data_IF_646131616211
#
_entry.id   IF_646131616211
#
_cell.length_a   1.000
_cell.length_b   1.000
_cell.length_c   1.000
_cell.angle_alpha   90.00
_cell.angle_beta   90.00
_cell.angle_gamma   90.00
#
_symmetry.space_group_name_H-M   'P 1'
#
loop_
_entity.id
_entity.type
_entity.pdbx_description
1 polymer ?
#
# COMPACT_ATOMS: atom_id res chain seq x y z
N UNK A 1 -22.98 -2.85 -2.40
CA UNK A 1 -22.40 -4.50 -3.03
C UNK A 1 -20.96 -3.79 -3.71
N UNK A 2 -20.11 -5.06 -3.15
CA UNK A 2 -18.72 -4.85 -3.74
C UNK A 2 -18.52 -4.77 -5.88
N UNK A 3 -17.75 -4.06 -5.85
CA UNK A 3 -17.47 -3.61 -7.57
C UNK A 3 -16.44 -4.66 -7.79
N UNK A 4 -15.12 -4.54 -7.21
CA UNK A 4 -13.66 -4.86 -7.71
C UNK A 4 -13.18 -5.64 -6.17
N UNK A 5 -12.43 -6.74 -6.79
CA UNK A 5 -11.75 -7.62 -5.41
C UNK A 5 -10.25 -7.30 -6.16
N UNK A 6 -9.56 -6.72 -5.23
CA UNK A 6 -8.20 -6.30 -5.32
C UNK A 6 -7.42 -8.23 -4.60
N UNK A 7 -6.79 -8.33 -6.00
CA UNK A 7 -5.40 -9.74 -5.44
C UNK A 7 -4.14 -9.12 -5.57
N UNK A 8 -3.39 -9.29 -4.19
CA UNK A 8 -2.10 -8.53 -3.83
C UNK A 8 -1.25 -10.02 -3.26
N UNK A 9 -0.06 -9.35 -4.07
CA UNK A 9 0.85 -10.94 -3.66
C UNK A 9 2.16 -9.78 -3.16
N UNK A 10 2.93 -9.70 -2.02
CA UNK A 10 3.77 -9.27 -1.75
C UNK A 10 5.40 -10.37 -1.87
N UNK A 11 6.33 -9.47 -2.99
CA UNK A 11 7.59 -10.74 -2.49
C UNK A 11 8.69 -9.35 -1.48
N UNK A 12 8.92 -9.88 -0.96
CA UNK A 12 9.86 -9.35 0.55
C UNK A 12 11.62 -10.15 0.34
N UNK A 13 12.07 -9.13 0.68
CA UNK A 13 13.54 -9.34 0.98
C UNK A 13 13.45 -10.57 2.00
N UNK A 14 14.48 -11.68 1.83
CA UNK A 14 14.48 -12.82 2.97
C UNK A 14 16.06 -13.84 2.77
N UNK A 15 16.27 -14.90 3.46
CA UNK A 15 17.53 -15.02 4.24
C UNK A 15 17.46 -16.78 4.48
N UNK A 16 17.97 -17.51 3.69
CA UNK A 16 18.37 -18.81 4.35
C UNK A 16 18.72 -19.18 5.30
N UNK A 17 19.61 -18.10 5.73
CA UNK A 17 21.09 -18.36 6.97
C UNK A 17 21.03 -17.54 7.93
N UNK A 18 19.95 -16.93 8.32
CA UNK A 18 19.32 -16.24 9.22
C UNK A 18 18.36 -16.75 9.36
N UNK A 19 17.77 -17.23 10.97
CA UNK A 19 16.46 -17.92 11.45
C UNK A 19 15.45 -16.47 11.03
N UNK A 20 14.41 -17.11 10.61
CA UNK A 20 13.03 -16.40 10.43
C UNK A 20 12.61 -15.13 11.44
N UNK A 21 13.18 -15.86 12.63
CA UNK A 21 12.68 -14.69 13.63
C UNK A 21 13.78 -13.74 14.09
N UNK A 22 14.83 -13.50 13.16
CA UNK A 22 16.04 -12.64 13.59
C UNK A 22 16.04 -11.90 12.04
N UNK A 23 15.17 -12.00 11.05
CA UNK A 23 15.25 -11.38 9.64
C UNK A 23 14.21 -10.58 9.65
N UNK A 24 14.37 -9.31 9.59
CA UNK A 24 13.48 -8.15 9.07
C UNK A 24 13.29 -8.61 7.69
N UNK A 25 11.84 -9.09 6.86
CA UNK A 25 11.46 -8.80 5.56
C UNK A 25 10.49 -7.48 5.32
N UNK A 26 11.24 -7.20 4.42
CA UNK A 26 10.89 -5.87 3.55
C UNK A 26 10.39 -5.94 2.34
N UNK A 27 8.99 -5.33 2.31
CA UNK A 27 8.37 -5.22 1.17
C UNK A 27 9.78 -5.12 -0.39
N UNK A 28 9.55 -5.77 -1.66
CA UNK A 28 10.76 -5.69 -2.82
C UNK A 28 9.34 -5.22 -4.03
N UNK A 29 8.65 -5.97 -4.39
CA UNK A 29 7.63 -5.99 -5.00
C UNK A 29 6.04 -6.10 -4.43
N UNK A 30 5.39 -4.33 -5.34
CA UNK A 30 4.00 -4.64 -4.88
C UNK A 30 3.26 -4.23 -5.97
N UNK A 31 2.51 -6.13 -6.32
CA UNK A 31 1.55 -6.14 -7.83
C UNK A 31 -0.03 -5.96 -6.58
N UNK A 32 -0.71 -5.20 -7.81
CA UNK A 32 -2.07 -5.45 -7.33
C UNK A 32 -2.77 -5.88 -8.82
N UNK A 33 -3.86 -6.35 -8.32
CA UNK A 33 -4.34 -6.56 -9.82
C UNK A 33 -5.83 -6.49 -9.07
N UNK A 34 -7.02 -6.17 -10.18
CA UNK A 34 -8.52 -5.46 -9.47
C UNK A 34 -9.38 -6.61 -10.66
N UNK A 35 -9.97 -7.13 -10.02
CA UNK A 35 -10.82 -7.95 -10.70
C UNK A 35 -12.07 -7.53 -10.43
N UNK A 36 -12.94 -7.50 -11.52
CA UNK A 36 -14.60 -6.74 -11.77
C UNK A 36 -15.20 -8.07 -11.36
N UNK A 37 -16.24 -7.82 -10.22
CA UNK A 37 -17.04 -8.62 -9.67
C UNK A 37 -18.32 -9.10 -10.55
N UNK A 38 -18.38 -8.23 -11.52
CA UNK A 38 -19.26 -8.86 -12.62
C UNK A 38 -19.26 -9.20 -14.02
N UNK A 39 -17.98 -9.15 -14.49
CA UNK A 39 -17.45 -9.52 -15.85
C UNK A 39 -16.29 -10.78 -15.09
N UNK A 40 -15.67 -10.77 -13.95
CA UNK A 40 -14.38 -11.35 -13.74
C UNK A 40 -13.77 -11.69 -14.47
N UNK A 41 -13.43 -10.09 -14.75
CA UNK A 41 -11.88 -9.87 -15.62
C UNK A 41 -11.15 -9.06 -14.81
N UNK A 42 -9.75 -8.99 -15.20
CA UNK A 42 -8.81 -7.95 -14.60
C UNK A 42 -9.22 -6.51 -15.22
N UNK A 43 -9.40 -5.37 -14.78
CA UNK A 43 -9.79 -4.44 -15.82
C UNK A 43 -8.89 -3.18 -15.61
N UNK A 44 -7.83 -3.29 -14.59
CA UNK A 44 -6.87 -2.73 -13.68
C UNK A 44 -5.79 -3.90 -12.79
N UNK A 45 -4.25 -2.81 -13.25
CA UNK A 45 -3.23 -3.70 -12.40
C UNK A 45 -2.24 -2.25 -12.29
N UNK A 46 -1.64 -2.56 -11.00
CA UNK A 46 -0.83 -1.66 -10.56
C UNK A 46 0.22 -2.35 -9.49
N UNK A 47 1.86 -2.27 -10.05
CA UNK A 47 2.70 -3.11 -9.90
C UNK A 47 3.72 -2.03 -9.87
N UNK A 48 4.96 -2.22 -8.55
CA UNK A 48 6.01 -1.35 -8.53
C UNK A 48 7.25 -2.24 -7.74
N UNK A 49 8.16 -2.06 -8.19
CA UNK A 49 9.28 -2.34 -7.24
C UNK A 49 9.48 -1.59 -5.73
N UNK A 50 9.63 -1.73 -4.98
CA UNK A 50 10.28 -1.22 -3.30
C UNK A 50 11.58 -1.17 -3.14
N UNK A 51 12.09 -0.39 -3.16
CA UNK A 51 13.40 -0.38 -2.62
C UNK A 51 13.62 -0.59 -1.02
N UNK A 52 14.40 -1.72 -0.33
CA UNK A 52 14.42 -1.94 1.00
C UNK A 52 15.55 -1.49 1.63
N UNK A 53 15.22 -0.79 2.85
CA UNK A 53 16.01 0.13 3.80
C UNK A 53 16.93 -0.65 4.60
N UNK A 54 16.46 -1.49 5.58
CA UNK A 54 17.11 -2.08 6.45
C UNK A 54 18.06 -3.24 5.94
N UNK A 55 17.73 -4.29 4.73
CA UNK A 55 18.41 -5.09 3.83
C UNK A 55 18.79 -4.60 2.58
N UNK A 56 19.16 -3.79 2.44
CA UNK A 56 19.58 -3.12 0.80
C UNK A 56 20.11 -3.97 -0.32
N UNK A 57 20.81 -5.17 0.08
CA UNK A 57 21.52 -5.91 -0.64
C UNK A 57 20.77 -7.36 -0.90
N UNK A 58 19.85 -7.48 -2.04
CA UNK A 58 19.12 -8.63 -1.52
C UNK A 58 19.80 -10.33 -1.38
N UNK A 59 19.82 -11.30 -0.70
CA UNK A 59 20.53 -12.52 -0.92
C UNK A 59 20.56 -13.38 -2.09
N UNK A 60 21.44 -14.12 -2.57
CA UNK A 60 21.04 -14.59 -3.54
C UNK A 60 19.95 -16.30 -3.65
N UNK A 61 19.54 -16.06 -2.56
CA UNK A 61 18.58 -16.90 -1.87
C UNK A 61 17.32 -16.57 -2.23
N UNK A 62 17.27 -14.81 -2.08
CA UNK A 62 16.22 -14.25 -2.07
C UNK A 62 16.06 -14.36 -3.70
N UNK A 63 16.58 -13.51 -4.24
CA UNK A 63 17.06 -13.33 -6.09
C UNK A 63 16.49 -15.09 -6.93
N UNK A 64 17.16 -15.92 -6.20
CA UNK A 64 16.38 -17.31 -6.91
C UNK A 64 14.68 -17.49 -6.87
N UNK A 65 14.56 -17.34 -5.63
CA UNK A 65 12.96 -17.24 -4.81
C UNK A 65 12.07 -16.42 -5.90
N UNK A 66 12.61 -15.41 -5.96
CA UNK A 66 11.44 -14.43 -6.47
C UNK A 66 11.36 -13.49 -7.77
N UNK A 67 12.75 -14.11 -8.28
CA UNK A 67 13.09 -13.39 -9.77
C UNK A 67 13.66 -11.95 -9.67
N UNK A 68 13.93 -11.34 -8.28
CA UNK A 68 14.26 -9.88 -8.65
C UNK A 68 15.75 -9.74 -8.58
N UNK A 69 16.08 -9.13 -9.46
CA UNK A 69 17.93 -8.68 -9.06
C UNK A 69 17.94 -7.13 -8.61
N UNK A 70 18.91 -7.07 -8.23
CA UNK A 70 18.92 -6.18 -7.34
C UNK A 70 19.16 -4.53 -7.96
N UNK A 71 19.28 -4.69 -9.19
CA UNK A 71 18.97 -3.28 -9.94
C UNK A 71 17.63 -2.89 -10.11
N UNK A 72 17.18 -3.95 -9.98
CA UNK A 72 15.54 -3.41 -10.01
C UNK A 72 14.78 -2.65 -8.73
N UNK A 73 15.60 -3.30 -7.60
CA UNK A 73 15.42 -2.38 -5.85
C UNK A 73 15.62 -1.38 -5.71
N UNK A 74 17.26 -1.48 -6.56
CA UNK A 74 18.86 -0.53 -6.44
C UNK A 74 17.69 1.33 -6.41
N UNK A 75 17.09 1.42 -7.78
CA UNK A 75 16.47 2.57 -8.48
C UNK A 75 15.37 2.70 -7.68
N UNK A 76 14.62 1.67 -7.29
CA UNK A 76 13.49 1.62 -6.62
C UNK A 76 12.73 2.77 -6.19
N UNK A 77 11.46 3.52 -6.05
CA UNK A 77 10.95 3.90 -4.69
C UNK A 77 11.16 3.47 -3.47
N UNK A 78 11.06 4.23 -2.15
CA UNK A 78 11.17 3.63 -1.01
C UNK A 78 9.03 2.84 -0.93
N UNK A 79 9.31 2.56 0.04
CA UNK A 79 7.78 1.78 0.31
C UNK A 79 6.71 3.16 0.61
N UNK A 80 7.21 4.06 1.33
CA UNK A 80 6.09 5.36 1.56
C UNK A 80 5.60 5.98 0.08
N UNK A 81 6.75 6.01 -0.70
CA UNK A 81 6.18 6.66 -1.98
C UNK A 81 5.21 5.62 -2.84
N UNK A 82 5.41 4.54 -2.89
CA UNK A 82 5.12 3.45 -3.45
C UNK A 82 3.43 3.54 -2.84
N UNK A 83 3.26 3.15 -1.97
CA UNK A 83 1.94 3.98 -1.35
C UNK A 83 0.99 5.10 -1.49
N UNK A 84 1.91 5.98 -1.87
CA UNK A 84 1.59 7.60 -2.48
C UNK A 84 1.19 7.29 -3.83
N UNK A 85 1.75 6.28 -3.97
CA UNK A 85 1.77 5.74 -5.96
C UNK A 85 0.50 5.37 -5.61
N UNK A 86 0.40 4.34 -5.07
CA UNK A 86 -0.51 3.21 -5.23
C UNK A 86 -2.03 3.95 -4.61
N UNK A 87 -2.28 5.19 -3.54
CA UNK A 87 -3.49 5.53 -3.68
C UNK A 87 -3.65 6.60 -4.63
N UNK A 88 -2.60 6.93 -5.35
CA UNK A 88 -2.95 7.74 -6.89
C UNK A 88 -3.49 7.67 -7.68
N UNK A 89 -3.01 5.81 -7.70
CA UNK A 89 -3.50 4.88 -8.83
C UNK A 89 -5.15 4.43 -7.84
N UNK A 90 -5.60 4.33 -6.97
CA UNK A 90 -6.93 3.96 -6.30
C UNK A 90 -7.77 5.50 -6.87
N UNK A 91 -7.24 6.76 -6.93
CA UNK A 91 -7.89 7.68 -6.73
C UNK A 91 -8.31 8.24 -8.18
N UNK A 92 -7.70 7.94 -9.37
CA UNK A 92 -7.64 7.77 -10.27
C UNK A 92 -8.45 7.20 -11.25
N UNK A 93 -8.76 5.99 -10.59
CA UNK A 93 -9.52 4.56 -10.96
C UNK A 93 -10.87 4.95 -10.22
N UNK A 94 -11.30 5.56 -9.10
CA UNK A 94 -12.35 5.74 -8.35
C UNK A 94 -12.63 4.52 -7.48
N UNK A 95 -11.32 3.65 -7.28
CA UNK A 95 -11.57 2.85 -6.24
C UNK A 95 -11.16 2.96 -4.41
N UNK A 96 -10.97 4.41 -4.48
CA UNK A 96 -10.92 4.83 -3.04
C UNK A 96 -12.69 4.39 -2.65
N UNK A 97 -13.11 3.93 -1.44
CA UNK A 97 -14.40 4.40 -0.96
C UNK A 97 -14.90 5.43 -0.65
N UNK A 98 -16.00 5.95 -1.27
CA UNK A 98 -16.91 6.78 -0.92
C UNK A 98 -16.86 7.62 0.42
N UNK A 99 -16.44 7.95 0.88
CA UNK A 99 -16.41 8.80 2.52
C UNK A 99 -15.34 9.39 2.66
N UNK A 100 -14.22 8.88 2.14
CA UNK A 100 -12.84 9.20 2.65
C UNK A 100 -12.62 10.77 2.59
N UNK A 101 -13.36 11.65 3.02
CA UNK A 101 -13.01 12.97 2.89
C UNK A 101 -11.16 13.25 3.63
N UNK A 102 -10.67 13.91 3.00
CA UNK A 102 -9.54 13.99 3.32
C UNK A 102 -9.79 15.12 4.37
N UNK A 103 -8.96 14.96 5.48
CA UNK A 103 -9.38 16.20 6.42
C UNK A 103 -8.98 17.49 6.15
N UNK A 104 -9.09 17.92 5.03
CA UNK A 104 -8.80 19.26 4.58
C UNK A 104 -10.29 19.11 4.20
N UNK A 105 -11.10 18.66 3.86
CA UNK A 105 -12.35 19.12 3.35
C UNK A 105 -13.21 19.09 4.75
N UNK A 106 -13.06 18.45 5.83
CA UNK A 106 -13.61 18.74 7.05
C UNK A 106 -13.46 20.54 7.28
N UNK A 107 -12.81 20.46 7.52
CA UNK A 107 -12.42 22.00 7.57
C UNK A 107 -13.78 22.79 7.08
N UNK A 108 -14.24 22.87 5.61
CA UNK A 108 -14.90 23.59 4.92
C UNK A 108 -16.62 23.17 5.33
N UNK A 109 -16.58 21.55 5.92
CA UNK A 109 -18.38 21.28 6.24
C UNK A 109 -18.48 21.99 7.59
N UNK A 110 -17.37 22.13 8.20
CA UNK A 110 -17.69 22.11 10.16
C UNK A 110 -17.87 23.78 10.48
N UNK A 111 -18.09 24.78 8.84
CA UNK A 111 -18.62 26.16 8.87
C UNK A 111 -19.67 26.55 9.23
N UNK A 112 -20.80 25.88 8.99
CA UNK A 112 -21.90 26.00 8.45
C UNK A 112 -23.14 25.63 9.26
N UNK A 113 -22.86 24.98 10.81
CA UNK A 113 -24.11 24.51 11.13
C UNK A 113 -23.81 25.24 12.80
N UNK A 114 -24.38 26.12 13.15
CA UNK A 114 -24.17 26.79 14.89
C UNK A 114 -24.86 25.79 15.76
N UNK A 115 -24.12 26.38 16.79
CA UNK A 115 -24.67 26.02 18.26
C UNK A 115 -24.86 24.82 19.13
N UNK A 116 -24.17 24.65 20.17
CA UNK A 116 -25.13 24.39 21.53
C UNK A 116 -24.06 23.07 22.27
N UNK A 117 -23.40 23.79 23.09
CA UNK A 117 -22.87 23.13 24.14
C UNK A 117 -22.56 21.52 24.45
N UNK A 118 -21.76 21.20 24.24
CA UNK A 118 -21.00 19.39 24.00
C UNK A 118 -19.90 19.17 24.63
N UNK A 119 -19.44 19.47 25.47
CA UNK A 119 -17.40 18.84 25.65
C UNK A 119 -16.87 17.37 24.53
N UNK A 120 -16.58 17.58 24.04
CA UNK A 120 -16.08 16.25 23.10
C UNK A 120 -14.53 15.66 22.99
N UNK A 121 -14.11 14.69 24.08
CA UNK A 121 -13.17 14.26 24.21
C UNK A 121 -12.79 13.42 23.26
N UNK A 122 -11.85 13.15 22.16
CA UNK A 122 -11.08 12.45 21.30
C UNK A 122 -10.50 11.40 22.06
N UNK A 123 -10.76 10.30 21.80
CA UNK A 123 -9.88 9.12 22.15
C UNK A 123 -8.26 9.14 21.38
N UNK A 124 -7.62 8.93 22.41
CA UNK A 124 -6.13 8.67 22.52
C UNK A 124 -5.93 7.20 21.61
N UNK A 125 -5.61 7.11 20.51
CA UNK A 125 -4.96 6.25 20.09
C UNK A 125 -3.00 5.91 20.88
N UNK A 126 -3.35 4.74 21.26
CA UNK A 126 -2.05 4.36 22.40
C UNK A 126 -2.09 5.01 23.76
#
# INVERSE_FOLDING_TARGET
>A
MVLYYAALDFECTCCDQTPQSEWLNEIIEFPVVFVNSRTLQVDFSFHSYVKPIEQRALTDFCTQLTGIVQNQVTDAPELPDVLDMFQAFLDDHGLTPIGRLSEETSSIINTTTATGDGEYIPNKVI
#
